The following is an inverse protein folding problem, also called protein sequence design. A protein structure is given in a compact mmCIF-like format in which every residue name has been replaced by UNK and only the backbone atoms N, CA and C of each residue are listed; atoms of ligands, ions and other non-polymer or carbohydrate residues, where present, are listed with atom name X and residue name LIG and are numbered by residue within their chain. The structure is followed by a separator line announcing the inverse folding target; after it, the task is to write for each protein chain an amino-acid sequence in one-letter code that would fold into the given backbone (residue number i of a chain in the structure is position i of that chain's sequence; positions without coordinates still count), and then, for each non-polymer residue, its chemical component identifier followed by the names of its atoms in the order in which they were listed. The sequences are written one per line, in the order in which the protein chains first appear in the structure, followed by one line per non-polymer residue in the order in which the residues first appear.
data_IF_866471008686
#
_entry.id   IF_866471008686
#
_cell.length_a   1.000
_cell.length_b   1.000
_cell.length_c   1.000
_cell.angle_alpha   90.00
_cell.angle_beta   90.00
_cell.angle_gamma   90.00
#
_symmetry.space_group_name_H-M   'P 1'
#
loop_
_entity.id
_entity.type
_entity.pdbx_description
1 polymer ?
#
# COMPACT_ATOMS: atom_id res chain seq x y z
N UNK A 1 14.93 -32.39 -8.09
CA UNK A 1 13.49 -32.51 -7.65
C UNK A 1 13.68 -31.70 -6.76
N UNK A 2 12.18 -31.46 -6.21
CA UNK A 2 11.41 -30.90 -5.25
C UNK A 2 11.38 -29.62 -5.03
N UNK A 3 10.54 -28.76 -4.97
CA UNK A 3 9.19 -28.69 -5.11
C UNK A 3 8.30 -27.69 -5.55
N UNK A 4 7.52 -27.61 -6.53
CA UNK A 4 6.85 -26.50 -6.75
C UNK A 4 5.63 -26.95 -6.25
N UNK A 5 5.60 -25.75 -5.14
CA UNK A 5 4.29 -25.86 -4.22
C UNK A 5 3.12 -24.82 -4.55
N UNK A 6 2.45 -25.73 -5.56
CA UNK A 6 0.93 -25.37 -6.56
C UNK A 6 0.25 -25.17 -5.10
N UNK A 7 -0.15 -24.02 -4.49
CA UNK A 7 -0.83 -23.68 -3.00
C UNK A 7 -2.34 -23.37 -4.42
N UNK A 8 -3.08 -24.49 -4.64
CA UNK A 8 -4.62 -24.13 -4.93
C UNK A 8 -5.09 -23.71 -4.04
N UNK A 9 -5.56 -22.24 -4.01
CA UNK A 9 -6.50 -21.55 -3.09
C UNK A 9 -7.50 -20.52 -3.92
N UNK A 10 -8.82 -21.51 -3.85
CA UNK A 10 -10.09 -20.92 -3.88
C UNK A 10 -10.12 -19.30 -5.15
N UNK A 11 -10.26 -19.46 -6.42
CA UNK A 11 -10.61 -18.78 -7.23
C UNK A 11 -10.71 -17.60 -7.69
N UNK A 12 -9.39 -17.02 -7.31
CA UNK A 12 -9.11 -15.76 -7.10
C UNK A 12 -9.14 -15.07 -9.31
N UNK A 13 -10.54 -14.18 -8.72
CA UNK A 13 -10.64 -14.02 -10.45
C UNK A 13 -9.55 -13.17 -10.64
N UNK A 14 -8.16 -13.67 -11.73
CA UNK A 14 -7.22 -12.12 -12.18
C UNK A 14 -7.64 -11.39 -12.59
N UNK A 15 -7.47 -10.36 -12.29
CA UNK A 15 -7.42 -8.94 -12.26
C UNK A 15 -7.48 -7.70 -13.76
N UNK A 16 -7.52 -7.92 -14.30
CA UNK A 16 -6.70 -6.87 -15.82
C UNK A 16 -5.21 -5.80 -15.16
N UNK A 17 -6.01 -5.17 -14.05
CA UNK A 17 -4.77 -4.52 -13.21
C UNK A 17 -3.65 -4.58 -12.02
N UNK A 18 -3.50 -6.55 -12.07
CA UNK A 18 -1.99 -6.70 -11.35
C UNK A 18 -1.49 -7.08 -11.96
N UNK A 19 -1.46 -7.03 -13.45
CA UNK A 19 0.20 -7.26 -14.04
C UNK A 19 0.80 -5.61 -14.24
N UNK A 20 -0.21 -4.78 -14.02
CA UNK A 20 0.33 -3.18 -14.05
C UNK A 20 0.67 -3.20 -12.60
N UNK A 21 -0.12 -2.72 -11.76
CA UNK A 21 0.08 -2.72 -10.52
C UNK A 21 1.80 -3.18 -10.29
N UNK A 22 2.01 -4.82 -10.47
CA UNK A 22 2.91 -5.15 -10.55
C UNK A 22 4.44 -4.74 -11.46
N UNK A 23 4.11 -4.14 -12.06
CA UNK A 23 5.24 -3.02 -13.03
C UNK A 23 5.26 -1.72 -12.71
N UNK A 24 4.15 -1.49 -12.10
CA UNK A 24 4.47 -0.33 -11.47
C UNK A 24 5.31 0.07 -9.44
N UNK A 25 5.20 -1.45 -9.20
CA UNK A 25 5.45 -1.10 -7.76
C UNK A 25 7.10 -0.81 -7.58
N UNK A 26 7.78 -1.10 -8.96
CA UNK A 26 9.03 -0.89 -8.81
C UNK A 26 9.58 0.62 -9.34
N UNK A 27 8.87 1.10 -9.64
CA UNK A 27 8.69 2.74 -10.09
C UNK A 27 8.48 3.37 -9.46
N UNK A 28 7.61 3.47 -8.94
CA UNK A 28 7.09 4.40 -7.81
C UNK A 28 7.05 4.21 -6.42
N UNK A 29 7.45 5.13 -5.56
CA UNK A 29 7.71 4.45 -4.40
C UNK A 29 6.27 4.61 -3.44
N UNK A 30 4.84 5.08 -4.23
CA UNK A 30 3.86 4.96 -3.63
C UNK A 30 3.26 5.20 -5.12
N UNK A 31 1.96 4.15 -4.77
CA UNK A 31 1.04 3.88 -5.32
C UNK A 31 -0.26 4.16 -5.13
N UNK A 32 -1.28 4.50 -5.48
CA UNK A 32 -2.71 4.73 -5.27
C UNK A 32 -3.79 3.98 -6.04
N UNK A 33 -5.06 3.33 -5.30
CA UNK A 33 -5.47 2.35 -6.15
C UNK A 33 -7.11 2.77 -5.74
N UNK A 34 -7.32 3.44 -6.37
CA UNK A 34 -9.12 4.00 -6.28
C UNK A 34 -10.11 3.45 -7.47
N UNK A 35 -11.15 2.98 -6.70
CA UNK A 35 -12.40 2.89 -7.50
C UNK A 35 -13.76 2.47 -6.82
N UNK A 36 -14.84 2.13 -7.18
CA UNK A 36 -16.40 2.20 -6.71
C UNK A 36 -16.19 1.28 -5.55
N UNK A 37 -16.76 2.01 -4.58
CA UNK A 37 -16.81 1.32 -2.93
C UNK A 37 -17.57 -0.84 -3.68
N UNK A 38 -16.87 -1.57 -2.84
CA UNK A 38 -17.05 -2.83 -2.82
C UNK A 38 -16.57 -3.78 -4.00
N UNK A 39 -15.63 -2.99 -5.17
CA UNK A 39 -15.10 -3.54 -6.30
C UNK A 39 -14.08 -4.47 -5.86
N UNK A 40 -13.51 -4.95 -4.65
CA UNK A 40 -12.71 -5.79 -3.90
C UNK A 40 -11.01 -5.46 -4.12
N UNK A 41 -11.01 -4.01 -3.85
CA UNK A 41 -9.66 -3.51 -4.25
C UNK A 41 -9.04 -4.14 -3.06
N UNK A 42 -9.70 -3.68 -1.99
CA UNK A 42 -8.53 -4.36 -0.44
C UNK A 42 -8.27 -6.22 -0.88
N UNK A 43 -9.32 -7.03 -0.79
CA UNK A 43 -8.98 -8.18 -1.48
C UNK A 43 -8.08 -8.09 -2.33
N UNK A 44 -8.01 -7.77 -3.60
CA UNK A 44 -6.73 -7.74 -5.05
C UNK A 44 -5.53 -7.42 -3.95
N UNK A 45 -5.13 -6.27 -3.02
CA UNK A 45 -3.74 -5.93 -2.48
C UNK A 45 -3.26 -6.71 -1.25
N UNK A 46 -4.24 -7.19 -0.62
CA UNK A 46 -4.28 -8.13 0.48
C UNK A 46 -3.48 -9.72 -0.62
N UNK A 47 -4.02 -10.09 -1.23
CA UNK A 47 -3.33 -11.33 -2.35
C UNK A 47 -2.41 -10.53 -3.05
N UNK A 48 -1.78 -9.60 -3.78
CA UNK A 48 -1.00 -9.40 -4.33
C UNK A 48 0.10 -9.03 -3.88
N UNK A 49 -0.07 -8.46 -2.29
CA UNK A 49 1.08 -7.98 -1.13
C UNK A 49 1.04 -8.60 0.04
N UNK A 50 0.92 -9.85 -0.13
CA UNK A 50 1.03 -10.57 1.09
C UNK A 50 1.55 -10.41 2.31
N UNK A 51 3.03 -9.92 1.80
CA UNK A 51 4.02 -9.88 2.49
C UNK A 51 4.07 -8.51 3.32
N UNK A 52 2.99 -7.89 3.06
CA UNK A 52 2.89 -6.08 3.35
C UNK A 52 2.25 -6.22 4.72
N UNK A 53 2.50 -5.17 5.52
CA UNK A 53 1.41 -4.56 6.90
C UNK A 53 -0.26 -3.70 6.23
N UNK A 54 -1.27 -4.41 6.69
CA UNK A 54 -2.34 -3.86 6.28
C UNK A 54 -2.86 -2.92 7.33
N UNK A 55 -2.93 -1.33 7.14
CA UNK A 55 -3.77 -0.95 7.67
C UNK A 55 -4.96 -0.06 7.60
N UNK A 56 -5.74 0.26 8.54
CA UNK A 56 -7.09 0.67 8.08
C UNK A 56 -7.23 1.69 9.03
N UNK A 57 -7.72 3.19 8.58
CA UNK A 57 -7.52 4.42 9.01
C UNK A 57 -9.40 4.63 8.94
N UNK A 58 -9.90 3.24 9.36
CA UNK A 58 -11.36 3.52 9.52
C UNK A 58 -11.44 3.01 10.76
N UNK A 59 -10.21 2.19 11.37
CA UNK A 59 -10.36 1.87 12.97
C UNK A 59 -9.72 3.92 13.98
N UNK A 60 -10.91 3.82 14.64
CA UNK A 60 -10.37 5.25 15.44
C UNK A 60 -9.41 5.09 15.89
N UNK A 61 -9.12 4.47 16.55
CA UNK A 61 -6.53 4.52 17.29
C UNK A 61 -5.81 4.48 16.31
N UNK A 62 -6.36 3.91 15.16
CA UNK A 62 -5.35 3.85 14.20
C UNK A 62 -5.18 5.45 13.43
N UNK A 63 -6.44 5.62 13.28
CA UNK A 63 -6.65 7.28 12.79
C UNK A 63 -6.97 8.13 13.27
N UNK A 64 -6.85 7.95 15.14
CA UNK A 64 -6.39 8.88 15.92
C UNK A 64 -4.69 9.27 15.64
N UNK A 65 -4.06 8.39 15.79
CA UNK A 65 -2.82 8.12 15.93
C UNK A 65 -2.08 8.72 14.32
N UNK A 66 -2.65 8.55 13.32
CA UNK A 66 -2.27 9.33 11.99
C UNK A 66 -2.21 10.53 12.39
N UNK A 67 -3.67 11.41 12.65
CA UNK A 67 -3.87 12.61 13.09
C UNK A 67 -3.07 13.43 14.07
N UNK A 68 -2.21 12.21 15.19
CA UNK A 68 -1.95 13.11 16.24
C UNK A 68 -0.69 13.15 16.14
N UNK A 69 -0.03 12.05 15.55
CA UNK A 69 1.72 12.48 15.09
C UNK A 69 1.75 11.76 13.77
N UNK A 70 1.54 12.16 12.76
CA UNK A 70 1.70 11.90 11.27
C UNK A 70 2.69 11.39 11.20
N UNK A 71 3.95 11.96 11.44
CA UNK A 71 5.56 11.65 11.30
C UNK A 71 5.60 10.05 12.06
N UNK A 72 5.27 9.63 12.84
CA UNK A 72 5.69 8.99 14.26
C UNK A 72 4.64 7.51 13.35
N UNK A 73 3.43 8.06 12.49
CA UNK A 73 2.76 7.45 12.14
C UNK A 73 3.08 6.60 11.07
N UNK A 74 4.02 7.46 9.75
CA UNK A 74 4.43 7.20 8.80
C UNK A 74 6.20 6.72 9.41
N UNK A 75 6.88 6.70 10.34
CA UNK A 75 7.83 6.04 10.79
C UNK A 75 7.51 4.85 11.14
N UNK A 76 6.52 4.53 12.03
CA UNK A 76 6.26 2.85 12.56
C UNK A 76 5.46 2.09 10.94
N UNK A 77 4.82 3.12 10.37
CA UNK A 77 4.64 2.06 8.76
C UNK A 77 5.68 2.45 7.51
N UNK A 78 7.11 2.48 7.53
CA UNK A 78 8.17 3.14 7.13
C UNK A 78 7.98 2.08 5.64
N UNK A 79 8.34 0.82 5.93
CA UNK A 79 8.25 -0.30 4.65
C UNK A 79 6.98 -1.11 4.33
N UNK A 80 6.79 -1.40 3.24
CA UNK A 80 5.84 -2.35 2.73
C UNK A 80 4.19 -2.28 3.29
N UNK A 81 3.77 -1.21 3.57
CA UNK A 81 2.46 -0.82 3.99
C UNK A 81 1.25 -0.61 2.69
N UNK A 82 -0.15 -1.46 3.09
CA UNK A 82 -0.95 -0.94 2.46
C UNK A 82 -1.94 -0.09 3.69
N UNK A 83 -2.19 1.35 2.82
CA UNK A 83 -2.97 1.96 3.73
C UNK A 83 -4.49 2.48 2.82
N UNK A 84 -5.72 1.90 4.07
CA UNK A 84 -7.37 1.71 3.48
C UNK A 84 -7.52 2.93 3.92
N UNK A 85 -8.39 3.48 3.34
CA UNK A 85 -9.64 4.54 3.28
C UNK A 85 -8.42 5.83 3.94
N UNK A 86 -7.21 6.24 3.36
CA UNK A 86 -6.46 7.01 3.56
C UNK A 86 -7.16 8.75 3.72
N UNK A 87 -8.71 8.87 2.65
CA UNK A 87 -9.11 10.11 2.45
C UNK A 87 -9.96 10.45 4.32
N UNK A 88 -9.81 9.51 5.20
CA UNK A 88 -10.14 9.73 6.43
C UNK A 88 -9.26 10.66 6.82
N UNK A 89 -7.86 10.62 6.16
CA UNK A 89 -6.46 11.61 7.08
C UNK A 89 -6.02 12.37 6.09
N UNK A 90 -6.38 13.50 5.55
CA UNK A 90 -6.15 14.25 3.97
C UNK A 90 -4.88 14.35 4.34
N UNK A 91 -4.36 14.92 5.53
CA UNK A 91 -3.03 15.59 6.15
C UNK A 91 -1.99 14.72 6.05
N UNK A 92 -1.88 13.30 6.01
CA UNK A 92 -0.91 12.20 5.70
C UNK A 92 -0.43 12.97 4.01
N UNK A 93 -1.15 12.73 3.02
CA UNK A 93 -0.49 13.25 1.81
C UNK A 93 -0.10 14.27 2.13
N UNK A 94 0.33 15.30 2.19
CA UNK A 94 1.56 16.34 2.30
C UNK A 94 2.83 15.73 3.19
N UNK A 95 2.76 14.80 4.13
CA UNK A 95 3.86 14.37 5.06
C UNK A 95 4.22 13.48 3.95
N UNK A 96 3.51 12.43 3.38
CA UNK A 96 3.85 11.59 2.57
C UNK A 96 5.00 11.69 1.35
N UNK A 97 4.15 13.25 0.59
CA UNK A 97 4.46 14.03 -0.34
C UNK A 97 6.25 14.73 0.55
N UNK A 98 6.32 15.08 1.11
CA UNK A 98 7.73 15.82 1.47
C UNK A 98 8.59 14.50 1.95
N UNK A 99 8.01 13.38 2.47
CA UNK A 99 9.01 11.85 2.72
C UNK A 99 9.47 11.76 1.23
N UNK A 100 8.66 11.28 0.46
CA UNK A 100 9.20 11.49 -1.10
C UNK A 100 10.22 12.10 -1.48
N UNK A 101 9.62 13.53 -1.31
CA UNK A 101 10.56 14.25 -2.17
C UNK A 101 12.00 14.41 -1.08
N UNK A 102 12.37 14.34 -0.47
CA UNK A 102 13.54 13.49 0.59
C UNK A 102 13.89 12.95 0.20
N UNK A 103 13.36 11.64 -0.34
CA UNK A 103 14.18 10.27 -0.44
C UNK A 103 14.83 10.48 -1.45
N UNK A 104 15.03 11.62 -2.82
CA UNK A 104 15.30 12.15 -4.04
C UNK A 104 16.11 10.93 -4.76
N UNK A 105 14.95 9.70 -4.65
CA UNK A 105 15.11 8.53 -5.26
C UNK A 105 14.62 8.70 -6.64
N UNK A 106 15.10 9.30 -7.93
CA UNK A 106 15.49 8.89 -8.85
C UNK A 106 16.43 8.38 -9.55
N UNK A 107 16.44 7.03 -9.87
CA UNK A 107 17.26 5.87 -10.25
C UNK A 107 17.88 5.25 -8.84
N UNK A 108 17.52 3.92 -8.59
CA UNK A 108 18.54 3.28 -8.18
C UNK A 108 19.09 3.36 -6.86
N UNK A 109 17.88 3.05 -5.92
CA UNK A 109 18.41 2.39 -4.52
C UNK A 109 16.61 2.13 -4.05
N UNK A 110 16.97 0.91 -3.86
CA UNK A 110 15.35 0.70 -3.30
C UNK A 110 14.98 0.29 -1.91
N UNK A 111 14.63 1.51 -1.54
CA UNK A 111 14.19 1.36 -0.29
C UNK A 111 12.61 1.53 -0.56
N UNK A 112 11.96 -0.45 -0.63
CA UNK A 112 10.75 -0.41 -1.27
C UNK A 112 9.74 -0.13 0.46
N UNK A 113 9.04 1.71 0.43
CA UNK A 113 7.98 1.58 0.99
C UNK A 113 6.91 1.78 0.23
N UNK A 114 6.26 0.65 -0.60
CA UNK A 114 5.45 0.98 -1.37
C UNK A 114 4.40 0.98 -0.61
N UNK A 115 3.67 2.42 -0.36
CA UNK A 115 2.57 2.76 0.07
C UNK A 115 0.96 2.45 -1.00
N UNK A 116 0.31 1.68 -0.64
CA UNK A 116 -0.80 1.30 -1.28
C UNK A 116 -2.12 1.86 -0.89
N UNK A 117 -2.56 3.11 -1.16
CA UNK A 117 -3.73 3.71 -1.00
C UNK A 117 -5.15 3.24 -1.81
N UNK A 118 -6.16 2.81 -0.85
CA UNK A 118 -7.02 2.70 -1.80
C UNK A 118 -8.15 3.70 -1.10
N UNK A 119 -8.52 4.00 -2.48
CA UNK A 119 -9.92 5.04 -1.97
C UNK A 119 -11.16 4.53 -2.45
#
# INVERSE_FOLDING_TARGET
MIFRIFISMSKFIQRQIAPIIDAQKSKFPVLALTGPRQSGKTTLLKELFSDYRYVSLENPNTRSFALEDPIGFLNQYDQKVILDEVQRVPELFSYIQGRVDESKLMGNIFYQALRIFIC
#
